data_IF_106887641745
#
_entry.id   IF_106887641745
#
_cell.length_a   1.000
_cell.length_b   1.000
_cell.length_c   1.000
_cell.angle_alpha   90.00
_cell.angle_beta   90.00
_cell.angle_gamma   90.00
#
_symmetry.space_group_name_H-M   'P 1'
#
loop_
_entity.id
_entity.type
_entity.pdbx_description
1 polymer ?
#
# COMPACT_ATOMS: atom_id res chain seq x y z
N UNK A 1 -15.97 4.13 -15.74
CA UNK A 1 -14.84 5.44 -14.92
C UNK A 1 -13.70 3.63 -14.32
N UNK A 2 -13.90 3.22 -13.42
CA UNK A 2 -13.16 2.16 -13.09
C UNK A 2 -13.29 0.59 -13.76
N UNK A 3 -13.70 0.53 -15.18
CA UNK A 3 -14.21 -0.58 -15.85
C UNK A 3 -12.76 0.17 -16.75
N UNK A 4 -13.05 1.29 -17.13
CA UNK A 4 -11.70 2.17 -18.43
C UNK A 4 -10.49 2.54 -18.11
N UNK A 5 -10.00 2.27 -16.33
CA UNK A 5 -8.61 2.16 -15.98
C UNK A 5 -8.09 0.38 -15.92
N UNK A 6 -9.39 -0.33 -15.74
CA UNK A 6 -8.84 -1.59 -15.67
C UNK A 6 -8.53 -2.08 -16.75
N UNK A 7 -9.42 -1.89 -18.08
CA UNK A 7 -9.30 -1.72 -20.03
C UNK A 7 -7.78 -1.33 -20.14
N UNK A 8 -7.57 -0.35 -19.86
CA UNK A 8 -6.74 0.39 -20.06
C UNK A 8 -5.00 -0.30 -19.20
N UNK A 9 -5.69 -0.63 -17.95
CA UNK A 9 -4.41 -1.51 -17.59
C UNK A 9 -4.26 -2.83 -18.17
N UNK A 10 -5.11 -3.27 -18.46
CA UNK A 10 -4.77 -4.52 -19.24
C UNK A 10 -4.26 -4.99 -20.66
N UNK A 11 -4.71 -3.16 -21.30
CA UNK A 11 -4.16 -3.26 -23.08
C UNK A 11 -2.98 -3.08 -22.87
N UNK A 12 -2.67 -2.19 -21.82
CA UNK A 12 -1.04 -1.68 -21.65
C UNK A 12 0.05 -2.76 -20.56
N UNK A 13 -0.81 -4.29 -20.58
CA UNK A 13 -0.40 -5.08 -19.86
C UNK A 13 0.45 -4.66 -18.30
N UNK A 14 0.03 -3.51 -17.89
CA UNK A 14 0.72 -2.94 -16.87
C UNK A 14 0.60 -4.29 -15.69
N UNK A 15 2.02 -3.68 -14.66
CA UNK A 15 2.33 -4.62 -13.53
C UNK A 15 1.43 -3.97 -12.68
N UNK A 16 1.32 -2.92 -12.45
CA UNK A 16 0.92 -2.16 -10.88
C UNK A 16 0.28 -0.65 -10.92
N UNK A 17 -0.93 -0.46 -10.92
CA UNK A 17 -1.70 1.02 -10.91
C UNK A 17 -0.67 1.85 -9.91
N UNK A 18 -0.61 2.87 -9.72
CA UNK A 18 -0.39 3.64 -8.83
C UNK A 18 -1.82 4.54 -8.64
N UNK A 19 -2.40 4.58 -7.51
CA UNK A 19 -3.36 5.90 -7.21
C UNK A 19 -2.98 6.87 -5.90
N UNK A 20 -2.73 8.14 -6.48
CA UNK A 20 -2.55 9.07 -5.47
C UNK A 20 -3.71 9.00 -4.40
N UNK A 21 -3.65 9.48 -2.93
CA UNK A 21 -4.95 9.65 -2.68
C UNK A 21 -4.70 10.66 -1.55
N UNK A 22 -5.37 11.81 -1.20
CA UNK A 22 -5.25 13.00 -0.58
C UNK A 22 -6.31 13.16 0.47
N UNK A 23 -5.55 12.34 1.69
CA UNK A 23 -6.36 12.48 2.97
C UNK A 23 -7.33 13.94 3.10
N UNK A 24 -8.20 14.18 2.33
CA UNK A 24 -9.26 15.34 2.76
C UNK A 24 -10.46 14.95 3.47
N UNK A 25 -10.79 15.88 4.10
CA UNK A 25 -11.86 15.14 4.82
C UNK A 25 -13.11 15.52 4.14
N UNK A 26 -13.36 15.64 3.15
CA UNK A 26 -14.56 16.03 1.95
C UNK A 26 -14.40 15.02 0.44
N UNK A 27 -13.00 13.90 0.57
CA UNK A 27 -13.27 13.71 -0.82
C UNK A 27 -13.30 12.51 -1.18
N UNK A 28 -14.41 12.07 -1.75
CA UNK A 28 -15.27 11.13 -2.15
C UNK A 28 -14.79 10.16 -3.36
N UNK A 29 -13.87 9.42 -3.28
CA UNK A 29 -13.54 8.64 -4.29
C UNK A 29 -13.19 7.13 -3.99
N UNK A 30 -14.00 6.57 -2.29
CA UNK A 30 -13.75 5.06 -1.60
C UNK A 30 -14.25 3.94 -2.99
N UNK A 31 -15.56 4.85 -3.43
CA UNK A 31 -16.14 4.04 -4.33
C UNK A 31 -15.31 3.69 -5.79
N UNK A 32 -14.49 4.29 -6.53
CA UNK A 32 -13.99 3.99 -7.80
C UNK A 32 -12.64 3.29 -7.30
N UNK A 33 -12.38 3.68 -6.39
CA UNK A 33 -11.08 3.20 -5.71
C UNK A 33 -10.91 1.41 -5.60
N UNK A 34 -11.88 0.91 -4.57
CA UNK A 34 -12.81 0.10 -4.26
C UNK A 34 -12.96 -0.78 -5.59
N UNK A 35 -13.74 -0.51 -6.66
CA UNK A 35 -14.14 -1.02 -7.57
C UNK A 35 -13.05 -1.32 -8.63
N UNK A 36 -11.86 -0.65 -8.14
CA UNK A 36 -10.46 -1.09 -9.04
C UNK A 36 -9.70 -2.25 -8.31
N UNK A 37 -9.96 -1.69 -7.14
CA UNK A 37 -9.20 -3.13 -6.30
C UNK A 37 -9.83 -3.97 -6.81
N UNK A 38 -10.73 -4.37 -6.77
CA UNK A 38 -12.29 -5.72 -7.06
C UNK A 38 -11.42 -6.07 -7.97
N UNK A 39 -11.12 -5.25 -9.39
CA UNK A 39 -11.59 -5.69 -10.71
C UNK A 39 -10.11 -5.30 -11.75
N UNK A 40 -9.16 -4.81 -11.06
CA UNK A 40 -7.58 -4.51 -11.96
C UNK A 40 -7.34 -5.86 -12.80
N UNK A 41 -6.28 -5.73 -13.47
CA UNK A 41 -5.70 -6.69 -13.63
C UNK A 41 -4.40 -7.41 -13.45
N UNK A 42 -4.36 -6.50 -12.56
CA UNK A 42 -2.31 -6.05 -11.86
C UNK A 42 -2.56 -5.73 -10.37
N UNK A 43 -1.30 -5.53 -9.54
CA UNK A 43 -1.38 -4.92 -8.51
C UNK A 43 -1.88 -3.88 -8.09
N UNK A 44 -2.63 -2.83 -7.10
CA UNK A 44 -2.84 -1.98 -6.86
C UNK A 44 -2.24 -0.70 -5.69
N UNK A 45 -1.22 -0.11 -6.29
CA UNK A 45 -0.68 0.80 -5.12
C UNK A 45 -1.27 1.86 -4.75
N UNK A 46 -1.71 2.15 -3.65
CA UNK A 46 -2.16 3.51 -2.76
C UNK A 46 -1.27 4.39 -2.42
N UNK A 47 -1.19 5.50 -2.82
CA UNK A 47 0.25 6.51 -2.55
C UNK A 47 -0.47 7.98 -1.61
N UNK A 48 -0.31 7.63 -0.60
CA UNK A 48 -0.33 8.82 0.04
C UNK A 48 0.96 9.61 0.42
N UNK A 49 0.99 11.10 -1.01
CA UNK A 49 1.97 11.67 -0.45
C UNK A 49 1.64 12.80 1.02
N UNK A 50 2.78 13.02 2.27
CA UNK A 50 2.64 13.84 2.80
C UNK A 50 3.91 15.01 2.72
N UNK A 51 3.91 15.72 1.60
CA UNK A 51 4.65 16.73 0.98
C UNK A 51 6.39 16.30 0.93
N UNK A 52 6.51 14.54 0.81
CA UNK A 52 7.82 14.44 0.22
C UNK A 52 8.23 14.41 -1.06
N UNK A 53 7.15 14.35 -1.96
CA UNK A 53 7.18 14.41 -3.54
C UNK A 53 7.59 15.75 -4.13
N UNK A 54 6.70 16.83 -3.52
CA UNK A 54 6.91 18.16 -3.36
C UNK A 54 8.20 18.69 -2.93
N UNK A 55 9.09 17.97 -1.71
CA UNK A 55 10.28 18.04 -1.04
C UNK A 55 11.28 18.21 -1.66
N UNK A 56 11.56 17.14 -2.83
CA UNK A 56 12.43 16.36 -3.65
C UNK A 56 12.80 16.99 -4.76
N UNK A 57 11.46 18.02 -5.13
CA UNK A 57 11.84 18.55 -6.40
C UNK A 57 12.39 20.55 -6.13
N UNK A 58 12.80 20.58 -4.84
CA UNK A 58 13.16 22.16 -4.57
C UNK A 58 14.67 21.95 -3.70
N UNK A 59 14.93 20.81 -3.45
CA UNK A 59 16.08 20.89 -2.53
C UNK A 59 16.76 20.21 -3.24
N UNK A 60 18.32 20.90 -3.81
CA UNK A 60 19.66 20.85 -4.47
C UNK A 60 19.75 19.77 -4.62
N UNK A 61 20.17 18.92 -5.87
CA UNK A 61 20.58 18.00 -7.03
C UNK A 61 21.85 17.17 -6.17
N UNK A 62 22.35 17.52 -4.84
CA UNK A 62 23.10 17.37 -4.03
C UNK A 62 22.79 16.36 -3.08
N UNK A 63 22.79 14.91 -3.54
CA UNK A 63 22.72 13.96 -2.47
C UNK A 63 21.70 13.29 -1.53
N UNK A 64 20.60 13.41 -1.83
CA UNK A 64 19.68 13.31 -0.92
C UNK A 64 19.51 12.00 -0.95
N UNK A 65 19.64 11.06 0.12
CA UNK A 65 19.65 9.34 0.17
C UNK A 65 17.75 9.45 0.44
N UNK A 66 17.12 9.00 -0.50
CA UNK A 66 16.53 7.86 -0.46
C UNK A 66 15.78 7.13 0.85
N UNK A 67 15.17 6.50 1.78
CA UNK A 67 15.31 5.47 2.74
C UNK A 67 13.71 5.08 2.41
N UNK A 68 13.61 4.02 2.02
CA UNK A 68 12.55 3.41 1.78
C UNK A 68 12.38 2.08 2.81
N UNK A 69 10.71 2.22 3.64
CA UNK A 69 10.77 1.30 4.71
C UNK A 69 9.39 0.19 4.27
N UNK A 70 9.42 -1.24 4.11
CA UNK A 70 8.77 -2.03 3.46
C UNK A 70 8.23 -2.34 4.87
N UNK A 71 7.17 -1.85 5.59
CA UNK A 71 6.58 -3.03 6.83
C UNK A 71 5.74 -4.29 5.86
N UNK A 72 6.33 -5.71 6.60
CA UNK A 72 6.16 -6.65 5.66
C UNK A 72 5.34 -7.64 6.94
N UNK A 73 4.03 -7.66 6.33
CA UNK A 73 3.38 -8.92 7.73
C UNK A 73 3.31 -10.34 7.36
N UNK A 74 4.05 -10.57 6.23
CA UNK A 74 3.69 -11.75 5.30
C UNK A 74 2.49 -11.39 4.73
N UNK A 75 2.34 -12.73 3.95
CA UNK A 75 1.19 -13.10 2.63
C UNK A 75 1.46 -12.33 1.34
N UNK A 76 0.97 -12.79 0.41
CA UNK A 76 1.13 -12.02 -1.12
C UNK A 76 1.06 -11.11 -0.70
N UNK A 77 0.49 -10.19 -1.03
CA UNK A 77 0.72 -7.93 -0.76
C UNK A 77 2.10 -7.79 -0.26
N UNK A 78 2.23 -8.70 0.76
CA UNK A 78 4.00 -7.94 1.20
C UNK A 78 4.95 -8.32 0.20
N UNK A 79 5.12 -9.84 0.03
CA UNK A 79 6.09 -10.07 -1.07
C UNK A 79 6.09 -9.19 -1.81
N UNK A 80 4.82 -8.83 -2.58
CA UNK A 80 4.72 -7.90 -4.21
C UNK A 80 5.60 -6.55 -3.48
N UNK A 81 4.75 -5.77 -2.24
CA UNK A 81 5.85 -4.84 -1.47
C UNK A 81 6.97 -4.47 -1.71
N UNK A 82 7.71 -5.87 -1.37
CA UNK A 82 8.62 -5.87 -0.81
C UNK A 82 9.98 -6.32 -2.43
N UNK A 83 9.33 -6.95 -3.27
CA UNK A 83 9.94 -7.36 -4.35
C UNK A 83 9.74 -5.79 -5.12
N UNK A 84 9.08 -4.56 -4.68
CA UNK A 84 8.87 -3.73 -5.76
C UNK A 84 9.88 -2.41 -4.50
N UNK A 85 9.92 -2.91 -3.58
CA UNK A 85 11.35 -1.90 -2.94
C UNK A 85 12.68 -2.50 -3.10
N UNK A 86 12.75 -3.89 -3.23
CA UNK A 86 13.96 -4.56 -3.34
C UNK A 86 14.56 -4.38 -5.03
N UNK A 87 13.81 -4.32 -5.71
CA UNK A 87 13.87 -4.22 -7.34
C UNK A 87 14.50 -2.23 -7.48
N UNK A 88 14.64 -1.59 -6.12
CA UNK A 88 15.47 0.02 -6.36
C UNK A 88 16.72 -0.29 -5.79
N UNK A 89 16.94 -1.15 -4.81
CA UNK A 89 18.13 -1.26 -4.00
C UNK A 89 19.75 -1.20 -4.71
N UNK A 90 19.86 -1.59 -6.42
CA UNK A 90 21.05 -1.54 -7.15
C UNK A 90 21.27 0.14 -6.87
N UNK A 91 20.53 1.15 -6.39
CA UNK A 91 21.01 2.12 -6.22
C UNK A 91 22.02 2.62 -5.25
N UNK A 92 23.02 3.02 -4.78
CA UNK A 92 23.96 3.32 -2.98
C UNK A 92 23.19 4.69 -2.63
N UNK A 93 22.65 5.08 -3.58
CA UNK A 93 21.57 6.65 -2.98
C UNK A 93 20.36 5.72 -2.04
N UNK A 94 19.81 4.78 -2.14
CA UNK A 94 18.48 4.32 -1.92
C UNK A 94 19.02 3.47 -0.88
N UNK A 95 18.19 3.06 0.59
CA UNK A 95 18.11 3.07 1.16
C UNK A 95 17.16 1.81 1.87
N UNK A 96 17.11 1.00 1.52
CA UNK A 96 15.57 -0.10 1.73
C UNK A 96 15.55 -0.83 3.17
N UNK A 97 14.89 -0.44 4.28
CA UNK A 97 14.93 -1.08 5.79
C UNK A 97 13.41 -1.92 5.56
N UNK A 98 13.49 -3.47 5.94
CA UNK A 98 12.35 -4.00 5.92
C UNK A 98 12.11 -4.48 7.80
N UNK A 99 11.08 -3.93 7.93
CA UNK A 99 10.24 -4.36 9.46
C UNK A 99 9.01 -5.13 9.03
N UNK A 100 9.67 -6.59 9.81
CA UNK A 100 8.51 -7.73 9.54
C UNK A 100 8.20 -7.67 11.18
N UNK A 101 6.84 -7.57 11.03
CA UNK A 101 6.11 -7.75 12.18
C UNK A 101 5.44 -8.84 12.05
N UNK A 102 5.66 -10.12 13.32
CA UNK A 102 5.35 -11.05 13.79
C UNK A 102 4.48 -10.82 15.20
N UNK A 103 3.07 -11.75 15.11
CA UNK A 103 1.96 -11.70 15.92
C UNK A 103 2.37 -12.91 16.37
N UNK A 104 2.88 -12.85 18.00
CA UNK A 104 2.82 -13.81 18.80
C UNK A 104 1.43 -14.72 18.84
N UNK A 105 1.14 -15.79 19.02
CA UNK A 105 -0.29 -16.68 18.49
C UNK A 105 -0.53 -16.57 19.58
N UNK A 106 -0.42 -16.58 21.13
CA UNK A 106 -0.69 -16.88 22.18
C UNK A 106 -2.29 -15.83 22.51
N UNK A 107 -2.60 -15.02 21.79
CA UNK A 107 -3.96 -14.02 22.18
C UNK A 107 -4.99 -13.72 20.37
N UNK A 108 -4.27 -14.83 19.44
CA UNK A 108 -4.79 -14.97 18.34
C UNK A 108 -6.82 -14.54 18.25
N UNK A 109 -7.37 -15.58 19.38
CA UNK A 109 -8.88 -15.38 19.99
C UNK A 109 -9.42 -14.14 20.19
N UNK A 110 -8.52 -12.88 19.76
CA UNK A 110 -9.25 -11.88 20.70
C UNK A 110 -9.26 -10.46 19.74
N UNK A 111 -9.23 -10.84 18.50
CA UNK A 111 -9.58 -10.36 17.64
C UNK A 111 -11.09 -8.93 17.48
N UNK A 112 -12.52 -9.99 18.46
CA UNK A 112 -13.11 -9.64 18.73
C UNK A 112 -13.01 -8.75 20.16
N UNK A 113 -11.93 -8.39 20.54
CA UNK A 113 -11.57 -7.85 21.60
C UNK A 113 -12.51 -6.20 21.18
N UNK A 114 -12.61 -5.37 22.10
CA UNK A 114 -13.15 -4.05 22.27
C UNK A 114 -12.22 -3.29 21.78
N UNK A 115 -10.79 -3.09 22.08
CA UNK A 115 -9.39 -2.63 22.16
C UNK A 115 -9.41 -3.17 20.68
N UNK A 116 -9.25 -4.30 19.71
CA UNK A 116 -8.98 -4.27 18.30
C UNK A 116 -9.86 -3.72 17.45
N UNK A 117 -11.49 -3.68 17.99
CA UNK A 117 -12.67 -3.41 17.24
C UNK A 117 -12.75 -1.25 17.24
N UNK A 118 -11.70 -0.75 18.38
CA UNK A 118 -11.71 0.57 18.68
C UNK A 118 -10.67 0.89 17.37
N UNK A 119 -9.86 0.22 17.37
CA UNK A 119 -8.84 0.25 16.65
C UNK A 119 -9.65 0.02 15.15
N UNK A 120 -10.13 -0.71 14.62
CA UNK A 120 -11.00 -0.64 13.13
C UNK A 120 -11.74 0.71 13.31
N UNK A 121 -12.74 0.70 14.41
CA UNK A 121 -13.90 2.14 14.32
C UNK A 121 -12.73 3.60 14.30
N UNK A 122 -11.39 3.50 14.49
CA UNK A 122 -10.38 4.33 13.73
C UNK A 122 -9.79 4.66 13.06
N UNK A 123 -10.05 3.77 11.93
CA UNK A 123 -9.72 3.45 10.53
C UNK A 123 -10.85 4.33 9.68
N UNK A 124 -10.47 5.16 8.81
CA UNK A 124 -10.80 6.13 7.92
C UNK A 124 -11.11 6.02 6.93
N UNK A 125 -10.09 5.20 6.48
CA UNK A 125 -9.71 4.36 5.16
C UNK A 125 -9.21 3.11 4.80
N UNK A 126 -10.60 2.55 5.14
CA UNK A 126 -10.26 0.79 4.99
C UNK A 126 -9.33 0.46 3.87
N UNK A 127 -9.42 1.31 2.63
CA UNK A 127 -8.55 0.66 1.43
C UNK A 127 -6.77 0.94 1.76
N UNK A 128 -6.54 1.98 2.95
CA UNK A 128 -5.11 1.76 3.36
C UNK A 128 -5.39 0.52 4.71
N UNK A 129 -5.58 0.51 4.98
CA UNK A 129 -5.78 -0.90 6.13
C UNK A 129 -5.11 0.03 7.62
N UNK A 130 -5.38 -0.66 8.80
CA UNK A 130 -5.30 0.02 10.01
C UNK A 130 -4.09 0.40 10.25
N UNK A 131 -2.84 0.05 9.42
CA UNK A 131 -1.49 0.49 9.63
C UNK A 131 -1.11 1.42 8.60
N UNK A 132 -1.65 1.58 7.42
CA UNK A 132 -1.57 2.11 6.24
C UNK A 132 -2.31 3.81 6.57
N UNK A 133 -3.47 3.93 7.29
CA UNK A 133 -4.10 4.79 7.86
C UNK A 133 -3.51 5.36 8.80
N UNK A 134 -2.87 4.67 9.71
CA UNK A 134 -2.14 5.60 10.79
C UNK A 134 -1.10 5.88 10.50
N UNK A 135 -0.14 5.57 9.15
CA UNK A 135 0.94 6.29 8.84
C UNK A 135 0.67 7.47 8.06
N UNK A 136 -0.80 7.57 7.28
CA UNK A 136 -1.12 8.04 6.54
C UNK A 136 -1.47 9.53 7.35
N UNK A 137 -2.42 9.06 8.67
CA UNK A 137 -3.08 10.42 9.61
C UNK A 137 -2.08 11.61 9.12
N UNK A 138 -2.60 13.22 9.53
CA UNK A 138 -2.04 14.02 9.90
C UNK A 138 -1.35 14.10 11.07
N UNK A 139 -1.27 13.60 12.42
CA UNK A 139 -0.72 13.92 13.68
C UNK A 139 0.37 12.66 13.68
N UNK A 140 0.85 12.52 12.50
CA UNK A 140 2.21 11.88 12.81
C UNK A 140 2.78 12.43 11.83
N UNK A 141 3.73 13.24 12.38
CA UNK A 141 4.75 14.69 12.60
C UNK A 141 6.19 13.63 11.45
N UNK A 142 5.93 13.03 11.13
CA UNK A 142 6.87 12.28 10.03
C UNK A 142 6.68 12.65 8.29
N UNK A 143 7.09 13.29 7.73
CA UNK A 143 7.31 13.93 6.32
C UNK A 143 7.72 12.69 5.82
N UNK A 144 7.16 11.48 5.33
CA UNK A 144 6.64 10.21 4.63
C UNK A 144 5.68 9.90 3.58
N UNK A 145 5.90 9.45 2.26
CA UNK A 145 5.12 9.42 1.62
C UNK A 145 4.56 7.89 2.01
N UNK A 146 3.51 7.37 2.25
CA UNK A 146 3.04 6.15 2.54
C UNK A 146 2.47 5.26 0.98
N UNK A 147 3.04 3.98 0.83
CA UNK A 147 2.43 3.07 -0.58
C UNK A 147 2.13 1.92 0.46
N UNK A 148 0.31 1.78 0.05
CA UNK A 148 -0.02 0.39 0.48
C UNK A 148 -0.60 0.08 -0.78
N UNK A 149 0.23 -1.62 -1.05
CA UNK A 149 0.18 -2.31 -1.96
C UNK A 149 -0.89 -3.10 -2.16
N UNK A 150 -1.82 -3.61 -2.77
CA UNK A 150 -2.57 -4.83 -2.58
C UNK A 150 -2.32 -5.62 -3.83
N UNK A 151 -1.89 -6.89 -3.90
CA UNK A 151 -1.88 -7.87 -5.20
C UNK A 151 -3.65 -8.29 -5.16
N UNK A 152 -3.43 -8.50 -6.85
CA UNK A 152 -4.83 -9.15 -7.20
C UNK A 152 -4.65 -10.93 -7.04
N UNK A 153 -5.23 -11.43 -7.32
CA UNK A 153 -5.29 -13.19 -7.25
C UNK A 153 -5.86 -12.49 -8.94
N UNK A 154 -4.68 -13.66 -9.32
CA UNK A 154 -5.26 -13.78 -10.99
C UNK A 154 -6.16 -14.91 -11.42
N UNK A 155 -6.66 -15.17 -12.16
CA UNK A 155 -7.55 -16.46 -12.54
C UNK A 155 -6.75 -17.35 -12.33
N UNK A 156 -5.31 -17.70 -12.75
CA UNK A 156 -4.06 -18.02 -12.60
C UNK A 156 -4.02 -18.97 -11.29
N UNK A 157 -4.06 -17.73 -10.32
CA UNK A 157 -3.85 -18.76 -8.97
C UNK A 157 -4.83 -18.76 -8.31
N UNK A 158 -5.93 -18.40 -8.83
CA UNK A 158 -7.65 -19.62 -7.96
C UNK A 158 -7.62 -20.95 -8.74
N UNK A 159 -6.80 -21.42 -10.29
CA UNK A 159 -6.98 -22.86 -10.92
C UNK A 159 -6.29 -23.43 -10.09
N UNK A 160 -5.24 -22.88 -9.51
CA UNK A 160 -4.01 -23.78 -8.78
C UNK A 160 -4.43 -23.98 -7.20
N UNK A 161 -5.29 -23.28 -6.54
CA UNK A 161 -5.91 -23.86 -5.32
C UNK A 161 -7.27 -24.54 -5.03
N UNK A 162 -7.04 -25.04 -6.12
CA UNK A 162 -7.79 -26.64 -6.36
C UNK A 162 -8.01 -27.38 -6.40
N UNK A 163 -6.57 -27.65 -6.80
CA UNK A 163 -5.66 -29.06 -7.12
C UNK A 163 -4.70 -29.45 -5.86
N UNK A 164 -5.02 -29.01 -4.58
CA UNK A 164 -4.45 -29.62 -3.47
C UNK A 164 -5.44 -29.80 -2.30
#
# INVERSE_FOLDING_TARGET
>A
MHDDICTLALEKSTSILIFPFQKSDNSPVPGVIKNVLDKAPCSVGILVDKKIIMHWRSESRNQARLSVCVVFLGGPDAREALAYGMRRVANPTIRLTVLRLIAEDEFASDIDSPLVKGLVDWSHAQELGIIGDMLASSDMKCSASVLVVQQQFTVEDLAHAHED
#
